data_IF_285391530581
#
_entry.id   IF_285391530581
#
_cell.length_a   1.000
_cell.length_b   1.000
_cell.length_c   1.000
_cell.angle_alpha   90.00
_cell.angle_beta   90.00
_cell.angle_gamma   90.00
#
_symmetry.space_group_name_H-M   'P 1'
#
loop_
_entity.id
_entity.type
_entity.pdbx_description
1 polymer ?
#
# COMPACT_ATOMS: atom_id res chain seq x y z
N UNK A 1 5.97 -13.87 32.28
CA UNK A 1 7.15 -13.62 30.47
C UNK A 1 5.54 -13.47 29.72
N UNK A 2 5.44 -12.41 29.01
CA UNK A 2 4.77 -12.56 28.29
C UNK A 2 5.41 -13.37 27.17
N UNK A 3 4.77 -14.30 26.15
CA UNK A 3 4.88 -15.26 25.39
C UNK A 3 6.23 -15.00 24.21
N UNK A 4 6.75 -15.79 23.90
CA UNK A 4 7.86 -15.46 22.62
C UNK A 4 7.07 -15.17 21.82
N UNK A 5 7.42 -13.76 21.39
CA UNK A 5 6.18 -13.48 20.11
C UNK A 5 6.52 -14.01 18.46
N UNK A 6 7.22 -14.69 18.73
CA UNK A 6 7.55 -16.22 17.21
C UNK A 6 6.36 -17.02 16.72
N UNK A 7 5.75 -17.45 18.07
CA UNK A 7 4.27 -18.38 17.35
C UNK A 7 3.32 -17.16 16.70
N UNK A 8 3.48 -16.23 17.47
CA UNK A 8 2.05 -15.11 16.73
C UNK A 8 2.48 -15.07 15.31
N UNK A 9 3.99 -14.71 14.75
CA UNK A 9 4.66 -14.16 13.83
C UNK A 9 4.30 -15.66 12.60
N UNK A 10 4.12 -16.79 13.43
CA UNK A 10 4.57 -18.12 12.14
C UNK A 10 2.87 -18.05 12.21
N UNK A 11 1.67 -17.99 12.77
CA UNK A 11 0.29 -18.38 12.63
C UNK A 11 0.25 -17.22 11.41
N UNK A 12 0.16 -16.28 12.04
CA UNK A 12 -0.20 -14.95 11.15
C UNK A 12 0.16 -15.31 9.73
N UNK A 13 1.98 -15.89 9.50
CA UNK A 13 2.52 -15.99 7.89
C UNK A 13 2.05 -17.37 7.31
N UNK A 14 1.11 -18.32 8.47
CA UNK A 14 1.10 -19.69 7.81
C UNK A 14 -0.31 -19.57 7.49
N UNK A 15 -1.22 -18.35 8.42
CA UNK A 15 -2.67 -17.98 8.01
C UNK A 15 -2.91 -17.03 6.79
N UNK A 16 -2.59 -16.12 7.24
CA UNK A 16 -2.76 -15.06 5.86
C UNK A 16 -2.21 -15.44 4.70
N UNK A 17 -1.18 -16.00 4.18
CA UNK A 17 -0.24 -16.06 2.95
C UNK A 17 -0.88 -16.65 2.11
N UNK A 18 -1.42 -17.44 2.31
CA UNK A 18 -2.53 -18.84 1.75
C UNK A 18 -3.85 -17.69 1.28
N UNK A 19 -4.23 -17.04 2.43
CA UNK A 19 -5.41 -16.16 2.40
C UNK A 19 -5.24 -15.24 1.16
N UNK A 20 -4.08 -14.44 1.59
CA UNK A 20 -3.99 -13.59 0.22
C UNK A 20 -3.48 -13.74 -1.13
N UNK A 21 -2.91 -15.40 -1.00
CA UNK A 21 -2.75 -15.75 -2.07
C UNK A 21 -4.00 -16.54 -2.85
N UNK A 22 -5.11 -16.64 -2.20
CA UNK A 22 -6.18 -16.85 -2.76
C UNK A 22 -6.86 -15.84 -3.13
N UNK A 23 -7.15 -15.30 -2.59
CA UNK A 23 -7.81 -13.85 -2.53
C UNK A 23 -7.12 -13.06 -4.16
N UNK A 24 -5.65 -12.94 -3.88
CA UNK A 24 -5.37 -12.87 -5.67
C UNK A 24 -5.72 -13.94 -6.49
N UNK A 25 -5.70 -15.12 -6.34
CA UNK A 25 -6.14 -16.48 -7.64
C UNK A 25 -7.24 -15.61 -7.72
N UNK A 26 -8.47 -15.34 -6.93
CA UNK A 26 -9.76 -15.56 -7.36
C UNK A 26 -9.92 -14.73 -8.23
N UNK A 27 -9.07 -13.17 -7.57
CA UNK A 27 -9.54 -11.95 -8.47
C UNK A 27 -10.84 -11.32 -8.40
N UNK A 28 -11.31 -10.22 -9.36
CA UNK A 28 -12.62 -9.61 -9.27
C UNK A 28 -13.03 -8.76 -8.36
N UNK A 29 -13.87 -8.98 -7.68
CA UNK A 29 -14.73 -8.46 -6.37
C UNK A 29 -13.76 -8.66 -5.44
N UNK A 30 -13.40 -10.27 -5.18
CA UNK A 30 -12.67 -10.38 -3.86
C UNK A 30 -11.02 -9.90 -3.46
N UNK A 31 -10.74 -9.54 -4.91
CA UNK A 31 -9.25 -9.19 -5.12
C UNK A 31 -8.98 -7.24 -4.47
N UNK A 32 -10.36 -6.97 -5.06
CA UNK A 32 -11.17 -5.45 -5.14
C UNK A 32 -11.12 -5.20 -3.55
N UNK A 33 -11.98 -5.92 -3.00
CA UNK A 33 -12.76 -5.83 -1.32
C UNK A 33 -11.40 -6.02 -0.71
N UNK A 34 -10.13 -7.27 -0.52
CA UNK A 34 -9.20 -7.12 -0.57
C UNK A 34 -7.98 -6.04 -0.52
N UNK A 35 -7.85 -5.28 -1.52
CA UNK A 35 -7.27 -3.67 -1.79
C UNK A 35 -7.58 -2.87 -1.33
N UNK A 36 -9.36 -2.65 -0.74
CA UNK A 36 -9.96 -1.34 -0.38
C UNK A 36 -9.35 -2.11 1.00
N UNK A 37 -9.84 -3.07 1.77
CA UNK A 37 -9.39 -3.25 3.02
C UNK A 37 -8.05 -3.06 3.37
N UNK A 38 -6.96 -3.25 2.76
CA UNK A 38 -5.60 -3.16 3.02
C UNK A 38 -5.29 -1.06 2.92
N UNK A 39 -6.14 -1.04 1.51
CA UNK A 39 -5.98 0.70 1.45
C UNK A 39 -6.50 1.81 2.75
N UNK A 40 -7.63 1.34 3.16
CA UNK A 40 -7.57 2.01 4.74
C UNK A 40 -7.56 1.55 5.61
N UNK A 41 -6.47 0.17 6.01
CA UNK A 41 -5.98 0.50 6.98
C UNK A 41 -4.88 0.88 6.88
N UNK A 42 -4.04 0.89 5.77
CA UNK A 42 -3.12 1.35 5.39
C UNK A 42 -2.68 2.74 5.34
N UNK A 43 -3.76 3.75 4.88
CA UNK A 43 -4.02 5.13 5.07
C UNK A 43 -4.31 5.68 6.73
N UNK A 44 -5.09 4.96 7.45
CA UNK A 44 -5.38 4.75 8.92
C UNK A 44 -4.71 4.94 9.48
N UNK A 45 -3.41 3.78 9.17
CA UNK A 45 -2.00 3.95 9.57
C UNK A 45 -0.90 5.02 9.41
N UNK A 46 -1.32 5.02 7.87
CA UNK A 46 -0.12 6.07 7.93
C UNK A 46 -0.45 7.82 8.25
N UNK A 47 -1.92 7.52 8.16
CA UNK A 47 -2.08 9.06 8.79
C UNK A 47 -2.20 9.27 10.18
N UNK A 48 -2.38 8.08 10.73
CA UNK A 48 -2.12 8.31 12.25
C UNK A 48 -0.64 8.56 12.58
N UNK A 49 0.24 8.12 12.19
CA UNK A 49 1.88 8.40 12.44
C UNK A 49 1.97 9.64 11.74
N UNK A 50 1.42 10.84 10.85
CA UNK A 50 1.30 11.75 10.82
C UNK A 50 1.05 12.72 11.79
N UNK A 51 -0.21 12.14 12.12
CA UNK A 51 -1.18 12.95 13.62
C UNK A 51 0.18 12.84 14.91
N UNK A 52 0.78 11.93 14.82
CA UNK A 52 1.76 11.66 16.07
C UNK A 52 3.09 13.16 15.79
N UNK A 53 2.83 13.91 14.57
CA UNK A 53 3.77 15.06 14.30
C UNK A 53 3.35 16.25 14.20
N UNK A 54 1.83 16.15 14.76
CA UNK A 54 0.98 17.54 14.51
C UNK A 54 0.60 17.84 13.46
N UNK A 55 0.68 16.76 12.36
CA UNK A 55 0.35 16.80 10.91
C UNK A 55 -0.87 16.43 10.85
N UNK A 56 -2.24 17.10 10.97
CA UNK A 56 -3.82 16.59 10.68
C UNK A 56 -4.12 16.32 9.14
N UNK A 57 -2.95 15.37 8.75
CA UNK A 57 -4.23 15.13 7.13
C UNK A 57 -5.75 14.65 7.20
N UNK A 58 -6.56 14.98 6.21
CA UNK A 58 -7.91 15.16 6.26
C UNK A 58 -8.14 13.06 5.47
N UNK A 59 -8.22 12.83 7.06
CA UNK A 59 -8.12 10.98 6.54
C UNK A 59 -9.40 10.83 5.40
N UNK A 60 -10.64 11.36 5.90
CA UNK A 60 -11.83 11.17 5.30
C UNK A 60 -11.72 10.79 3.64
N UNK A 61 -11.59 12.57 3.17
CA UNK A 61 -11.31 12.68 1.86
C UNK A 61 -10.27 11.43 1.62
N UNK A 62 -8.68 11.06 2.18
CA UNK A 62 -7.98 10.73 1.78
C UNK A 62 -8.15 8.88 1.09
N UNK A 63 -9.20 8.70 2.50
CA UNK A 63 -9.64 6.74 2.33
C UNK A 63 -10.54 7.09 1.21
N UNK A 64 -11.68 7.80 1.03
CA UNK A 64 -12.41 7.81 -0.05
C UNK A 64 -12.14 7.70 -1.63
N UNK A 65 -10.84 9.22 -1.44
CA UNK A 65 -9.58 8.96 -2.76
C UNK A 65 -9.24 7.69 -3.06
N UNK A 66 -8.82 7.04 -2.04
CA UNK A 66 -8.21 5.36 -2.37
C UNK A 66 -9.21 4.58 -2.53
N UNK A 67 -10.25 4.28 -2.35
CA UNK A 67 -11.38 3.68 -2.76
C UNK A 67 -11.43 4.18 -3.88
N UNK A 68 -11.49 5.27 -4.35
CA UNK A 68 -12.28 5.76 -5.28
C UNK A 68 -11.06 5.33 -6.55
N UNK A 69 -9.51 5.58 -6.32
CA UNK A 69 -9.24 4.36 -7.44
C UNK A 69 -9.07 3.24 -7.58
N UNK A 70 -8.82 2.10 -6.12
CA UNK A 70 -9.16 1.48 -6.80
C UNK A 70 -10.09 0.75 -7.45
N UNK A 71 -11.54 1.49 -7.45
CA UNK A 71 -12.64 1.00 -7.83
C UNK A 71 -12.37 1.99 -9.53
N UNK A 72 -11.88 2.76 -9.96
CA UNK A 72 -11.28 3.74 -10.78
C UNK A 72 -10.46 1.92 -11.66
N UNK A 73 -9.40 1.97 -11.15
CA UNK A 73 -8.72 0.69 -11.67
C UNK A 73 -9.93 -0.43 -11.67
N UNK A 74 -10.56 -0.85 -11.14
CA UNK A 74 -11.09 -2.18 -11.35
C UNK A 74 -12.20 -2.12 -12.24
N UNK A 75 -13.10 -0.76 -12.56
CA UNK A 75 -13.99 -0.32 -14.04
C UNK A 75 -12.69 -0.41 -15.18
N UNK A 76 -11.92 -0.77 -14.98
CA UNK A 76 -10.97 -0.44 -16.30
C UNK A 76 -11.27 1.27 -16.43
N UNK A 77 -11.08 1.84 -15.62
CA UNK A 77 -11.07 3.75 -16.05
C UNK A 77 -10.06 4.88 -15.40
N UNK A 78 -8.85 3.94 -15.04
CA UNK A 78 -7.41 4.31 -14.99
C UNK A 78 -7.25 5.80 -14.95
N UNK A 79 -7.74 5.98 -16.59
CA UNK A 79 -7.94 7.46 -17.17
C UNK A 79 -8.39 8.64 -15.99
N UNK A 80 -9.08 8.35 -15.28
CA UNK A 80 -9.72 9.09 -13.74
C UNK A 80 -9.17 9.25 -12.96
N UNK A 81 -7.88 8.49 -12.83
CA UNK A 81 -7.19 8.33 -11.21
C UNK A 81 -6.72 9.61 -11.58
N UNK A 82 -5.53 10.14 -12.39
CA UNK A 82 -5.54 11.97 -11.78
C UNK A 82 -6.08 12.58 -11.67
N UNK A 83 -7.72 12.77 -12.47
CA UNK A 83 -8.61 13.45 -11.78
C UNK A 83 -9.39 13.40 -10.17
N UNK A 84 -9.53 12.25 -9.94
CA UNK A 84 -9.55 11.96 -8.93
C UNK A 84 -8.73 12.44 -7.59
N UNK A 85 -7.52 12.34 -8.23
CA UNK A 85 -5.82 12.78 -6.96
C UNK A 85 -6.53 14.48 -6.80
N UNK A 86 -6.72 14.95 -8.48
CA UNK A 86 -6.63 16.59 -8.55
C UNK A 86 -7.59 16.92 -7.54
N UNK A 87 -8.89 16.23 -7.58
CA UNK A 87 -10.09 16.62 -6.28
C UNK A 87 -10.13 16.30 -5.56
N UNK A 88 -8.94 15.43 -5.02
CA UNK A 88 -9.09 15.22 -3.72
C UNK A 88 -7.87 16.45 -3.06
N UNK A 89 -7.02 16.59 -3.89
CA UNK A 89 -5.97 18.05 -3.79
C UNK A 89 -6.67 19.26 -3.78
N UNK A 90 -7.21 19.60 -4.56
CA UNK A 90 -8.37 20.46 -4.24
C UNK A 90 -9.47 20.84 -3.30
N UNK A 91 -10.33 19.77 -3.25
CA UNK A 91 -10.97 19.78 -2.31
C UNK A 91 -10.31 20.08 -0.58
N UNK A 92 -9.02 19.07 -0.32
CA UNK A 92 -8.19 19.24 0.99
C UNK A 92 -7.85 20.42 1.05
N UNK A 93 -7.31 20.82 -0.18
CA UNK A 93 -6.51 22.74 0.18
C UNK A 93 -7.89 23.74 0.39
N UNK A 94 -8.54 23.51 -0.62
CA UNK A 94 -9.80 24.28 0.21
C UNK A 94 -10.57 23.88 1.55
N UNK A 95 -10.41 22.53 1.95
CA UNK A 95 -11.31 22.89 3.41
C UNK A 95 -10.18 23.31 4.17
N UNK A 96 -8.80 23.44 4.14
CA UNK A 96 -7.68 24.00 5.19
C UNK A 96 -7.84 25.30 5.20
N UNK A 97 -8.53 26.17 4.41
CA UNK A 97 -8.45 27.60 4.51
C UNK A 97 -9.79 27.50 5.53
N UNK A 98 -10.63 27.00 5.65
CA UNK A 98 -11.54 27.66 6.58
C UNK A 98 -11.43 26.22 8.03
N UNK A 99 -10.16 25.92 8.08
CA UNK A 99 -9.68 25.47 9.47
C UNK A 99 -8.30 26.01 9.60
N UNK A 100 -9.27 26.19 11.10
CA UNK A 100 -8.48 27.19 12.58
C UNK A 100 -7.85 26.49 13.21
N UNK A 101 -6.41 27.02 12.92
CA UNK A 101 -4.89 27.15 13.77
C UNK A 101 -4.41 25.62 14.44
N UNK A 102 -4.63 24.36 13.58
CA UNK A 102 -3.98 22.90 13.65
C UNK A 102 -3.39 22.70 12.24
N UNK A 103 -1.61 22.45 12.87
CA UNK A 103 -0.81 22.06 11.57
C UNK A 103 -0.54 23.32 11.00
N UNK A 104 0.15 23.17 9.69
CA UNK A 104 0.38 23.37 8.81
C UNK A 104 -0.40 22.92 7.16
N UNK A 105 -1.26 24.19 6.68
CA UNK A 105 -2.43 23.79 5.69
C UNK A 105 -1.39 23.16 4.86
N UNK A 106 -0.45 23.62 4.35
CA UNK A 106 0.66 23.00 2.95
C UNK A 106 0.97 21.97 3.78
N UNK A 107 1.74 21.35 4.75
CA UNK A 107 1.74 19.66 5.43
C UNK A 107 1.05 19.25 5.38
N UNK A 108 -0.45 19.47 5.81
CA UNK A 108 -2.02 18.64 6.25
C UNK A 108 -2.48 18.12 4.66
N UNK A 109 -2.36 19.03 3.72
CA UNK A 109 -2.55 18.99 2.15
C UNK A 109 -1.90 18.07 1.60
N UNK A 110 -0.48 18.07 2.14
CA UNK A 110 0.67 17.20 0.65
C UNK A 110 0.58 16.17 1.58
N UNK A 111 0.63 15.61 3.08
CA UNK A 111 0.52 14.21 3.25
C UNK A 111 -0.86 13.65 2.86
N UNK A 112 -1.94 14.46 3.10
CA UNK A 112 -3.16 13.73 2.75
C UNK A 112 -3.02 13.05 0.87
N UNK A 113 -2.77 13.85 0.21
CA UNK A 113 -2.41 13.91 -1.44
C UNK A 113 -1.04 12.70 -1.17
N UNK A 114 -0.06 12.58 -0.71
CA UNK A 114 1.00 11.49 -0.39
C UNK A 114 0.50 10.24 0.13
N UNK A 115 -0.17 10.43 1.25
CA UNK A 115 -0.89 9.11 1.49
C UNK A 115 -2.04 8.27 0.48
N UNK A 116 -2.65 9.25 -0.29
CA UNK A 116 -3.31 8.97 -1.50
C UNK A 116 -2.54 7.90 -2.61
N UNK A 117 -1.85 8.72 -3.18
CA UNK A 117 -0.72 8.38 -4.02
C UNK A 117 0.29 7.08 -3.46
N UNK A 118 0.84 7.33 -2.16
CA UNK A 118 1.77 6.26 -1.62
C UNK A 118 0.65 4.84 -1.22
N UNK A 119 -0.78 5.25 -0.59
CA UNK A 119 -0.98 3.96 -0.24
C UNK A 119 -1.84 3.74 -1.16
N UNK A 120 -3.41 4.33 -1.69
CA UNK A 120 -4.34 4.24 -2.45
C UNK A 120 -4.08 3.81 -3.85
N UNK A 121 -2.89 4.61 -4.47
CA UNK A 121 -2.59 4.41 -5.86
C UNK A 121 -1.51 3.50 -6.02
N UNK A 122 -0.55 3.14 -5.87
CA UNK A 122 0.34 1.85 -5.25
C UNK A 122 -0.22 0.59 -5.49
N UNK A 123 -1.12 0.60 -3.90
CA UNK A 123 -1.76 -0.94 -3.93
C UNK A 123 -2.18 -1.44 -4.78
N UNK A 124 -3.22 -0.14 -5.72
CA UNK A 124 -4.15 -0.42 -6.20
C UNK A 124 -3.79 -1.04 -7.74
N UNK A 125 -2.30 -0.85 -7.88
CA UNK A 125 -1.92 -1.78 -8.86
C UNK A 125 -1.83 -3.01 -9.09
N UNK A 126 -1.84 -3.57 -7.65
CA UNK A 126 -2.60 -4.95 -7.86
C UNK A 126 -3.83 -5.31 -8.57
N UNK A 127 -4.70 -4.48 -8.93
CA UNK A 127 -5.96 -4.57 -9.40
C UNK A 127 -5.87 -4.31 -11.25
N UNK A 128 -4.68 -3.09 -11.20
CA UNK A 128 -4.14 -2.87 -12.56
C UNK A 128 -2.93 -3.90 -13.25
N UNK A 129 -2.32 -4.83 -12.42
CA UNK A 129 -1.61 -6.06 -12.84
C UNK A 129 -2.47 -7.20 -13.28
N UNK A 130 -3.61 -7.42 -12.39
CA UNK A 130 -4.54 -8.69 -12.57
C UNK A 130 -5.34 -8.17 -13.81
N UNK A 131 -5.73 -7.13 -14.17
CA UNK A 131 -6.51 -6.57 -15.45
C UNK A 131 -5.74 -6.29 -16.95
N UNK A 132 -4.44 -6.66 -16.31
CA UNK A 132 -3.35 -6.18 -17.67
C UNK A 132 -3.56 -6.90 -18.99
N UNK A 133 -3.87 -8.45 -18.80
CA UNK A 133 -3.96 -8.62 -20.01
C UNK A 133 -5.00 -9.06 -20.60
N UNK A 134 -6.36 -8.95 -19.82
CA UNK A 134 -7.96 -8.44 -20.49
C UNK A 134 -8.00 -7.12 -21.39
N UNK A 135 -7.09 -5.98 -20.90
CA UNK A 135 -7.09 -4.89 -21.60
C UNK A 135 -6.28 -4.71 -22.47
N UNK A 136 -4.95 -5.99 -22.78
CA UNK A 136 -4.16 -5.91 -24.38
C UNK A 136 -5.04 -6.94 -25.20
N UNK A 137 -6.23 -7.05 -24.98
CA UNK A 137 -7.20 -8.14 -25.69
C UNK A 137 -6.88 -9.74 -25.41
N UNK A 138 -5.55 -9.97 -25.02
CA UNK A 138 -5.24 -11.22 -24.21
C UNK A 138 -6.10 -12.06 -23.03
N UNK A 139 -6.68 -12.68 -23.46
CA UNK A 139 -8.32 -13.48 -22.75
C UNK A 139 -7.32 -14.60 -22.59
N UNK A 140 -6.52 -14.85 -21.19
CA UNK A 140 -5.88 -16.32 -20.55
C UNK A 140 -6.86 -16.91 -19.65
N UNK A 141 -6.96 -18.03 -19.56
CA UNK A 141 -7.96 -18.66 -18.51
C UNK A 141 -7.37 -18.17 -16.85
N UNK A 142 -5.54 -17.83 -16.97
CA UNK A 142 -5.38 -17.12 -15.66
C UNK A 142 -5.27 -15.64 -15.65
N UNK A 143 -5.93 -14.77 -16.53
CA UNK A 143 -5.95 -13.36 -16.13
C UNK A 143 -5.13 -12.66 -15.31
N UNK A 144 -4.38 -12.46 -15.94
CA UNK A 144 -3.19 -12.02 -15.21
C UNK A 144 -2.70 -11.92 -13.73
N UNK A 145 -2.98 -13.34 -13.20
CA UNK A 145 -2.90 -13.66 -11.63
C UNK A 145 -1.09 -14.00 -11.72
N UNK A 146 -0.28 -14.45 -12.34
CA UNK A 146 0.74 -14.75 -12.62
C UNK A 146 1.44 -13.50 -12.21
N UNK A 147 1.46 -11.90 -13.05
CA UNK A 147 1.52 -10.92 -12.75
C UNK A 147 1.27 -10.25 -10.91
N UNK A 148 0.39 -10.40 -10.12
CA UNK A 148 -0.55 -10.48 -9.23
C UNK A 148 0.85 -11.43 -8.38
N UNK A 149 1.01 -12.25 -7.81
CA UNK A 149 1.53 -13.49 -7.81
C UNK A 149 3.21 -13.26 -7.73
N UNK A 150 3.89 -12.76 -8.52
CA UNK A 150 5.33 -12.37 -8.79
C UNK A 150 5.29 -10.95 -8.10
N UNK A 151 4.29 -9.72 -8.33
CA UNK A 151 4.54 -8.77 -7.33
C UNK A 151 4.61 -8.84 -5.52
N UNK A 152 3.72 -9.78 -5.46
CA UNK A 152 3.48 -10.84 -4.26
C UNK A 152 4.82 -11.56 -3.28
N UNK A 153 5.43 -12.22 -4.50
CA UNK A 153 6.32 -12.96 -3.68
C UNK A 153 7.39 -12.86 -4.22
N UNK A 154 7.86 -12.03 -4.97
CA UNK A 154 9.32 -11.25 -4.69
C UNK A 154 9.36 -10.69 -3.88
N UNK A 155 8.84 -9.28 -3.26
CA UNK A 155 9.19 -9.09 -2.26
C UNK A 155 9.28 -10.03 -1.10
N UNK A 156 8.65 -11.11 -0.64
CA UNK A 156 8.40 -11.66 0.77
C UNK A 156 9.93 -12.74 0.26
N UNK A 157 10.27 -13.24 -0.75
CA UNK A 157 11.25 -13.57 -1.14
C UNK A 157 12.84 -13.17 -0.76
N UNK A 158 12.14 -11.78 -1.58
CA UNK A 158 13.47 -10.48 -1.07
C UNK A 158 14.17 -10.54 0.40
N UNK A 159 12.68 -10.43 1.00
CA UNK A 159 13.03 -9.77 2.55
C UNK A 159 13.30 -10.79 3.32
N UNK A 160 13.02 -12.03 3.02
CA UNK A 160 13.76 -13.19 3.73
C UNK A 160 14.99 -13.35 3.60
N UNK A 161 15.64 -14.09 2.20
CA UNK A 161 16.72 -13.45 1.69
C UNK A 161 17.84 -12.28 2.36
N UNK A 162 16.93 -10.88 2.39
CA UNK A 162 17.76 -10.30 3.03
C UNK A 162 18.10 -10.47 3.97
N UNK A 163 17.04 -10.78 5.07
CA UNK A 163 17.55 -10.95 6.79
C UNK A 163 18.49 -12.44 6.68
N UNK A 164 18.66 -13.36 6.09
CA UNK A 164 19.54 -14.80 5.83
C UNK A 164 20.80 -13.98 5.52
N UNK A 165 20.37 -13.44 4.50
CA UNK A 165 22.22 -13.11 4.22
C UNK A 165 22.85 -11.54 4.97
N UNK A 166 22.02 -10.77 5.59
CA UNK A 166 22.39 -10.02 6.18
C UNK A 166 22.97 -10.20 7.45
N UNK A 167 22.03 -11.41 8.16
CA UNK A 167 22.81 -11.83 9.57
C UNK A 167 23.73 -12.57 8.91
N UNK A 168 24.13 -14.00 7.65
CA UNK A 168 25.31 -14.52 8.16
C UNK A 168 26.52 -13.84 7.62
N UNK A 169 26.37 -12.78 6.72
CA UNK A 169 27.82 -12.26 6.00
C UNK A 169 27.49 -10.70 5.81
N UNK A 170 26.67 -9.67 6.75
CA UNK A 170 26.37 -8.36 6.85
C UNK A 170 27.25 -7.78 8.08
N UNK A 171 28.39 -6.86 7.54
CA UNK A 171 29.66 -6.44 7.90
C UNK A 171 29.14 -4.77 7.98
N UNK A 172 28.22 -4.65 6.31
CA UNK A 172 28.11 -2.95 6.35
C UNK A 172 27.06 -2.50 6.47
N UNK A 173 26.81 -1.34 7.19
CA UNK A 173 25.62 -1.11 7.12
C UNK A 173 24.90 -0.04 6.13
N UNK A 174 23.83 -0.40 5.44
CA UNK A 174 23.21 0.05 4.14
C UNK A 174 23.30 1.68 4.80
N UNK A 175 22.16 2.11 5.15
CA UNK A 175 21.67 3.53 5.74
C UNK A 175 21.29 3.82 7.09
N UNK A 176 22.43 3.56 8.26
CA UNK A 176 22.15 3.68 9.44
C UNK A 176 20.91 4.65 10.29
N UNK A 177 21.15 6.06 9.27
CA UNK A 177 19.76 6.85 9.58
C UNK A 177 18.77 6.68 9.29
N UNK A 178 18.44 6.05 8.52
CA UNK A 178 17.10 5.30 8.19
C UNK A 178 16.86 3.84 8.68
N UNK A 179 17.50 2.76 8.71
CA UNK A 179 17.54 1.41 9.39
C UNK A 179 18.68 1.21 10.16
N UNK A 180 18.77 0.98 10.96
CA UNK A 180 20.06 0.28 11.95
C UNK A 180 20.52 -1.22 11.96
N UNK A 181 19.45 -1.89 11.10
CA UNK A 181 19.46 -3.31 10.82
C UNK A 181 19.72 -3.41 9.57
N UNK A 182 19.94 -3.12 8.38
CA UNK A 182 20.05 -3.20 7.31
C UNK A 182 21.45 -2.87 6.91
N UNK A 183 22.30 -4.35 6.23
CA UNK A 183 23.27 -4.25 5.63
C UNK A 183 23.82 -4.16 4.50
N UNK A 184 24.53 -3.65 3.47
CA UNK A 184 24.95 -4.02 2.30
C UNK A 184 24.61 -5.03 1.75
N UNK A 185 25.08 -5.68 2.28
CA UNK A 185 25.82 -7.56 1.60
C UNK A 185 24.22 -8.39 1.88
N UNK A 186 22.77 -7.97 2.44
CA UNK A 186 22.23 -8.34 2.88
C UNK A 186 20.67 -7.68 1.74
N UNK A 187 20.98 -6.27 1.49
CA UNK A 187 20.36 -5.58 0.21
C UNK A 187 20.50 -6.45 -1.55
#
# INVERSE_FOLDING_TARGET
>A
VPLPNVWVRIIVGVTLIPVVLLLAWAGGLYLLLFVDLVIILGLREFYRMAATKEIEPNQVLGMFGGIGISLAAWGQQDQFIPGIIMVVLIVTASAEIFRKNIGSPFLNTSVTVFGLLYVGWLISHLILLRQLPARYGVLTDMNGVGAVLIALMIPWVCDTAAYFSGQAIGKHKLIPRVSAGKTLEGA
#
